data_IF_287272912318
#
_entry.id   IF_287272912318
#
_cell.length_a   1.000
_cell.length_b   1.000
_cell.length_c   1.000
_cell.angle_alpha   90.00
_cell.angle_beta   90.00
_cell.angle_gamma   90.00
#
_symmetry.space_group_name_H-M   'P 1'
#
loop_
_entity.id
_entity.type
_entity.pdbx_description
1 polymer ?
#
# COMPACT_ATOMS: atom_id res chain seq x y z
N UNK A 1 -9.02 -51.51 6.55
CA UNK A 1 -10.04 -50.88 7.61
C UNK A 1 -10.13 -49.14 7.05
N UNK A 2 -10.38 -49.14 6.15
CA UNK A 2 -10.41 -47.46 5.42
C UNK A 2 -11.53 -46.71 6.25
N UNK A 3 -11.39 -45.73 7.41
CA UNK A 3 -12.27 -44.64 7.48
C UNK A 3 -12.86 -43.51 7.05
N UNK A 4 -13.95 -43.57 6.52
CA UNK A 4 -14.58 -42.78 5.96
C UNK A 4 -14.83 -41.53 6.87
N UNK A 5 -14.55 -40.60 6.07
CA UNK A 5 -14.90 -39.22 6.18
C UNK A 5 -15.88 -38.43 6.74
N UNK A 6 -17.25 -38.31 7.44
CA UNK A 6 -18.28 -38.13 7.10
C UNK A 6 -18.25 -36.46 6.57
N UNK A 7 -18.67 -36.30 5.46
CA UNK A 7 -18.84 -34.68 4.46
C UNK A 7 -20.37 -34.10 4.91
N UNK A 8 -21.23 -35.10 5.89
CA UNK A 8 -22.27 -34.34 6.42
C UNK A 8 -21.77 -33.46 7.22
N UNK A 9 -21.12 -33.35 8.10
CA UNK A 9 -20.52 -32.64 9.53
C UNK A 9 -20.23 -30.97 9.35
N UNK A 10 -19.82 -30.95 8.09
CA UNK A 10 -19.24 -29.67 6.73
C UNK A 10 -20.54 -29.02 6.47
N UNK A 11 -21.84 -29.86 6.08
CA UNK A 11 -23.03 -28.98 5.72
C UNK A 11 -23.70 -28.50 6.76
N UNK A 12 -23.92 -29.02 7.96
CA UNK A 12 -24.28 -28.26 9.31
C UNK A 12 -23.83 -27.45 9.88
N UNK A 13 -22.55 -26.99 9.96
CA UNK A 13 -21.68 -25.63 10.41
C UNK A 13 -21.99 -24.66 9.38
N UNK A 14 -22.05 -25.00 8.38
CA UNK A 14 -22.56 -23.70 7.09
C UNK A 14 -24.01 -23.25 7.34
N UNK A 15 -24.89 -24.25 8.00
CA UNK A 15 -26.17 -23.94 7.73
C UNK A 15 -26.22 -22.75 8.85
N UNK A 16 -25.93 -22.74 10.00
CA UNK A 16 -25.88 -21.85 11.32
C UNK A 16 -24.96 -20.48 10.96
N UNK A 17 -24.84 -20.22 10.02
CA UNK A 17 -24.20 -18.82 9.47
C UNK A 17 -25.51 -17.60 9.22
N UNK A 18 -25.43 -16.63 10.75
CA UNK A 18 -26.57 -15.59 10.15
C UNK A 18 -26.66 -15.36 8.86
N UNK A 19 -27.73 -15.11 8.25
CA UNK A 19 -27.71 -14.12 6.51
C UNK A 19 -26.80 -12.86 7.29
N UNK A 20 -26.06 -12.64 5.98
CA UNK A 20 -25.38 -11.15 6.02
C UNK A 20 -26.39 -10.25 6.01
N UNK A 21 -26.98 -9.16 7.62
CA UNK A 21 -27.73 -8.35 7.47
C UNK A 21 -27.25 -7.33 6.85
N UNK A 22 -28.51 -7.27 5.61
CA UNK A 22 -28.20 -5.98 4.70
C UNK A 22 -29.39 -5.09 5.11
N UNK A 23 -28.72 -4.19 5.86
CA UNK A 23 -29.00 -2.51 5.92
C UNK A 23 -28.41 -1.72 4.87
N UNK A 24 -29.47 -2.04 3.70
CA UNK A 24 -29.43 -0.99 2.90
C UNK A 24 -29.38 0.46 3.41
N UNK A 25 -28.42 1.27 2.99
CA UNK A 25 -28.65 2.82 3.31
C UNK A 25 -28.46 3.29 2.02
N UNK A 26 -29.55 3.80 1.37
CA UNK A 26 -29.35 4.11 0.03
C UNK A 26 -28.70 5.81 0.28
N UNK A 27 -27.50 6.01 0.59
CA UNK A 27 -27.32 7.67 0.65
C UNK A 27 -26.06 7.38 0.77
N UNK A 28 -25.62 8.36 0.09
CA UNK A 28 -23.89 8.99 -0.05
C UNK A 28 -23.22 7.56 -0.47
N UNK A 29 -22.47 8.19 -1.46
CA UNK A 29 -20.82 8.36 -1.82
C UNK A 29 -20.30 8.52 -0.69
N UNK A 30 -20.29 7.65 0.76
CA UNK A 30 -19.05 8.34 1.75
C UNK A 30 -17.87 7.57 1.07
N UNK A 31 -16.89 8.79 1.13
CA UNK A 31 -15.72 8.32 0.73
C UNK A 31 -14.84 7.58 2.32
N UNK A 32 -14.77 6.91 1.75
CA UNK A 32 -14.04 5.93 2.82
C UNK A 32 -13.14 6.29 3.13
N UNK A 33 -12.28 5.32 4.61
CA UNK A 33 -10.57 5.88 5.39
C UNK A 33 -9.76 5.47 4.57
N UNK A 34 -10.16 4.47 3.46
CA UNK A 34 -9.20 4.05 2.43
C UNK A 34 -9.41 5.31 1.23
N UNK A 35 -10.24 5.79 0.64
CA UNK A 35 -9.82 7.00 -0.14
C UNK A 35 -9.51 8.15 0.36
N UNK A 36 -8.74 8.41 1.15
CA UNK A 36 -7.77 9.21 2.15
C UNK A 36 -6.85 9.51 1.03
N UNK A 37 -6.57 10.36 1.13
CA UNK A 37 -4.83 10.71 -0.72
C UNK A 37 -5.68 10.21 -1.82
N UNK A 38 -6.71 10.05 -2.12
CA UNK A 38 -6.96 10.00 -3.48
C UNK A 38 -7.07 10.95 -4.31
N UNK A 39 -5.94 10.94 -5.78
CA UNK A 39 -5.75 9.68 -6.39
C UNK A 39 -4.03 9.24 -6.23
N UNK A 40 -3.49 10.15 -5.58
CA UNK A 40 -1.86 9.29 -5.75
C UNK A 40 -1.38 8.50 -4.39
N UNK A 41 -2.19 9.21 -2.95
CA UNK A 41 -1.67 8.22 -2.02
C UNK A 41 -3.12 7.92 -1.09
N UNK A 42 -4.21 7.30 -1.60
CA UNK A 42 -5.40 6.26 -1.76
C UNK A 42 -4.52 4.98 -1.10
N UNK A 43 -5.63 4.17 -0.48
CA UNK A 43 -5.15 2.55 -0.35
C UNK A 43 -5.88 1.97 -1.66
N UNK A 44 -5.25 0.73 -1.64
CA UNK A 44 -5.71 -0.17 -2.70
C UNK A 44 -6.93 -0.21 -2.94
N UNK A 45 -8.09 -0.25 -4.35
CA UNK A 45 -9.26 -0.32 -4.15
C UNK A 45 -9.84 -1.16 -3.41
N UNK A 46 -11.23 -0.71 -3.24
CA UNK A 46 -12.18 -2.00 -2.52
C UNK A 46 -12.58 -3.12 -3.33
N UNK A 47 -12.62 -4.23 -2.97
CA UNK A 47 -12.72 -5.46 -3.90
C UNK A 47 -14.09 -5.43 -4.19
N UNK A 48 -14.98 -5.18 -2.98
CA UNK A 48 -16.41 -5.19 -3.53
C UNK A 48 -16.96 -4.12 -4.12
N UNK A 49 -16.68 -2.57 -3.66
CA UNK A 49 -16.35 -1.71 -4.75
C UNK A 49 -16.67 -2.14 -6.36
N UNK A 50 -15.26 -2.51 -6.61
CA UNK A 50 -14.60 -2.91 -8.02
C UNK A 50 -15.42 -3.84 -8.31
N UNK A 51 -16.21 -5.06 -7.63
CA UNK A 51 -17.21 -5.66 -8.27
C UNK A 51 -18.23 -5.39 -8.32
N UNK A 52 -19.06 -4.32 -8.11
CA UNK A 52 -20.07 -3.68 -8.13
C UNK A 52 -21.17 -3.92 -7.12
N UNK A 53 -20.56 -4.44 -5.78
CA UNK A 53 -21.07 -5.02 -4.28
C UNK A 53 -20.77 -3.96 -3.33
N UNK A 54 -21.50 -3.56 -2.69
CA UNK A 54 -22.15 -2.92 -1.34
C UNK A 54 -20.97 -3.10 -0.27
N UNK A 55 -20.07 -1.81 -0.29
CA UNK A 55 -18.85 -1.97 0.91
C UNK A 55 -19.61 -2.30 2.34
N UNK A 56 -19.98 -3.40 3.72
CA UNK A 56 -20.19 -3.29 4.40
C UNK A 56 -19.80 -2.81 5.52
N UNK A 57 -18.18 -2.01 5.40
CA UNK A 57 -17.65 -1.14 5.98
C UNK A 57 -18.16 -0.29 6.34
N UNK A 58 -18.88 0.77 5.07
CA UNK A 58 -19.54 1.76 4.41
C UNK A 58 -17.84 2.86 4.62
N UNK A 59 -18.11 4.30 5.24
CA UNK A 59 -16.77 5.20 5.97
C UNK A 59 -15.76 4.38 6.53
N UNK A 60 -15.81 3.72 7.33
CA UNK A 60 -14.87 2.97 8.16
C UNK A 60 -13.49 1.85 6.81
N UNK A 61 -14.15 1.49 5.88
CA UNK A 61 -13.42 0.88 5.21
C UNK A 61 -11.91 1.64 4.73
N UNK A 62 -11.05 0.56 5.09
CA UNK A 62 -9.57 1.04 4.57
C UNK A 62 -8.95 1.09 3.52
N UNK A 63 -10.07 0.48 2.31
CA UNK A 63 -9.72 0.46 1.20
C UNK A 63 -10.35 1.27 0.61
N UNK A 64 -9.66 1.92 -0.64
CA UNK A 64 -10.32 3.34 -1.50
C UNK A 64 -11.32 3.26 -2.35
N UNK A 65 -12.60 3.53 -1.89
CA UNK A 65 -14.26 3.54 -2.82
C UNK A 65 -14.40 4.27 -4.00
N UNK A 66 -12.63 4.98 -4.33
CA UNK A 66 -13.08 5.32 -5.70
C UNK A 66 -13.39 4.47 -6.85
N UNK A 67 -13.80 4.19 -8.15
CA UNK A 67 -13.82 3.03 -8.99
C UNK A 67 -13.39 3.45 -10.12
N UNK A 68 -11.99 4.63 -9.92
CA UNK A 68 -11.05 5.02 -10.70
C UNK A 68 -9.67 4.54 -10.39
N UNK A 69 -9.33 3.03 -10.60
CA UNK A 69 -7.50 3.26 -10.25
C UNK A 69 -6.99 2.27 -11.48
N UNK A 70 -5.47 3.06 -11.65
CA UNK A 70 -5.12 2.92 -12.73
C UNK A 70 -4.42 1.40 -12.28
N UNK A 71 -3.96 0.66 -13.08
CA UNK A 71 -3.66 -0.66 -12.67
C UNK A 71 -1.93 -0.56 -12.00
N UNK A 72 -1.74 -0.93 -10.92
CA UNK A 72 -0.36 -0.91 -10.21
C UNK A 72 0.82 -1.63 -10.63
N UNK A 73 1.37 -1.27 -11.17
CA UNK A 73 2.61 -2.10 -11.55
C UNK A 73 3.03 -2.70 -10.73
N UNK A 74 3.16 -4.45 -10.53
CA UNK A 74 3.54 -5.31 -9.41
C UNK A 74 5.04 -5.47 -9.70
N UNK A 75 5.87 -5.55 -8.56
CA UNK A 75 7.70 -6.30 -8.58
C UNK A 75 7.05 -7.38 -8.98
N UNK A 76 8.32 -7.97 -9.86
CA UNK A 76 8.11 -9.61 -10.00
C UNK A 76 8.81 -9.88 -8.73
N UNK A 77 8.66 -11.72 -9.09
CA UNK A 77 9.04 -12.21 -7.60
C UNK A 77 10.87 -12.15 -7.52
N UNK A 78 11.59 -11.95 -8.30
CA UNK A 78 13.21 -11.47 -8.31
C UNK A 78 13.07 -10.07 -7.85
N UNK A 79 12.44 -9.49 -8.52
CA UNK A 79 12.31 -7.61 -8.01
C UNK A 79 11.89 -7.70 -6.14
N UNK A 80 11.03 -8.15 -6.20
CA UNK A 80 10.43 -8.50 -4.55
C UNK A 80 11.86 -9.23 -3.62
N UNK A 81 12.19 -10.20 -3.85
CA UNK A 81 13.30 -10.83 -3.21
C UNK A 81 14.57 -10.42 -2.90
N UNK A 82 14.87 -9.18 -3.93
CA UNK A 82 16.24 -8.15 -4.32
C UNK A 82 15.91 -7.07 -3.22
N UNK A 83 14.37 -6.41 -3.13
CA UNK A 83 13.67 -5.63 -2.39
C UNK A 83 13.80 -6.08 -0.96
N UNK A 84 13.38 -7.47 -0.74
CA UNK A 84 13.59 -8.34 1.19
C UNK A 84 15.19 -8.41 1.64
N UNK A 85 15.98 -7.99 0.28
CA UNK A 85 17.53 -8.21 0.98
C UNK A 85 18.33 -7.17 1.08
N UNK A 86 17.57 -6.20 0.68
CA UNK A 86 18.17 -5.04 0.78
C UNK A 86 18.59 -4.41 2.49
N UNK A 87 19.29 -3.60 2.74
CA UNK A 87 19.16 -2.95 3.62
C UNK A 87 18.13 -1.90 3.95
N UNK A 88 17.95 -0.79 5.31
CA UNK A 88 16.87 -0.08 5.11
C UNK A 88 17.29 1.05 4.55
N UNK A 89 18.39 1.03 4.45
CA UNK A 89 19.53 2.76 4.12
C UNK A 89 20.05 1.90 2.21
N UNK A 90 19.65 0.95 1.98
CA UNK A 90 20.22 0.98 0.58
C UNK A 90 18.83 0.89 -0.01
N UNK A 91 17.60 0.81 0.53
CA UNK A 91 15.92 0.94 0.03
C UNK A 91 15.59 2.15 -0.10
N UNK A 92 15.90 2.74 0.88
CA UNK A 92 15.96 4.26 0.99
C UNK A 92 15.86 5.26 -0.29
N UNK A 93 17.86 4.73 -0.20
CA UNK A 93 18.51 5.49 -1.33
C UNK A 93 17.72 4.93 -2.77
N UNK A 94 17.37 4.18 -3.12
CA UNK A 94 16.53 3.72 -3.98
C UNK A 94 15.45 4.62 -4.10
N UNK A 95 14.39 4.25 -3.37
CA UNK A 95 13.50 5.07 -3.14
C UNK A 95 13.38 6.29 -3.21
N UNK A 96 14.11 6.90 -2.65
CA UNK A 96 14.01 8.73 -2.46
C UNK A 96 13.60 8.77 -3.71
N UNK A 97 14.82 9.13 -4.70
CA UNK A 97 14.30 9.54 -5.81
C UNK A 97 12.80 9.66 -6.19
N UNK A 98 12.40 8.52 -6.36
CA UNK A 98 10.74 7.93 -6.78
C UNK A 98 9.74 8.85 -6.00
N UNK A 99 10.03 8.68 -5.10
CA UNK A 99 9.28 9.37 -4.12
C UNK A 99 9.16 11.13 -4.27
N UNK A 100 10.11 11.65 -4.01
CA UNK A 100 10.29 13.13 -4.81
C UNK A 100 9.79 13.27 -6.15
N UNK A 101 9.80 12.56 -7.34
CA UNK A 101 9.31 12.23 -8.40
C UNK A 101 7.94 12.27 -8.52
N UNK A 102 7.29 11.30 -7.77
CA UNK A 102 5.72 10.92 -7.81
C UNK A 102 5.12 12.68 -6.77
N UNK A 103 6.19 12.73 -5.56
CA UNK A 103 5.54 13.80 -4.96
C UNK A 103 5.60 14.82 -5.39
N UNK A 104 6.19 15.54 -6.59
CA UNK A 104 6.46 16.49 -7.18
C UNK A 104 5.16 16.41 -7.82
N UNK A 105 4.69 15.27 -9.46
CA UNK A 105 3.80 15.37 -9.78
C UNK A 105 2.96 15.33 -9.74
N UNK A 106 2.51 15.37 -7.76
CA UNK A 106 1.34 15.03 -7.23
C UNK A 106 1.20 16.82 -6.42
N UNK A 107 1.61 17.67 -6.50
CA UNK A 107 2.11 18.78 -6.16
C UNK A 107 2.09 18.97 -4.20
N UNK A 108 2.73 17.82 -3.63
CA UNK A 108 2.99 17.45 -2.13
C UNK A 108 4.63 17.73 -2.18
N UNK A 109 5.71 18.48 -3.06
CA UNK A 109 7.00 18.48 -2.79
C UNK A 109 7.41 18.92 -1.87
N UNK A 110 6.72 19.57 -0.97
CA UNK A 110 7.48 20.29 0.72
C UNK A 110 7.10 19.29 1.66
N UNK A 111 5.89 18.25 1.55
CA UNK A 111 5.35 17.70 2.88
C UNK A 111 6.34 16.24 2.56
N UNK A 112 6.38 15.69 1.18
CA UNK A 112 6.89 14.77 0.77
C UNK A 112 8.53 15.03 1.25
N UNK A 113 9.59 16.46 1.07
CA UNK A 113 10.72 16.37 1.58
C UNK A 113 10.82 16.45 3.38
N UNK A 114 9.41 16.45 3.96
CA UNK A 114 9.99 16.56 5.18
C UNK A 114 9.18 15.06 5.85
N UNK A 115 8.88 14.37 4.72
CA UNK A 115 8.65 12.47 5.32
C UNK A 115 10.09 12.15 4.84
N UNK A 116 10.68 12.67 3.33
CA UNK A 116 11.97 12.06 3.55
C UNK A 116 13.56 12.18 4.36
N UNK A 117 13.27 13.64 5.07
CA UNK A 117 14.34 14.05 6.17
C UNK A 117 13.89 13.45 7.54
N UNK A 118 12.52 13.23 7.57
CA UNK A 118 12.26 12.02 8.92
C UNK A 118 12.84 10.80 8.66
N UNK A 119 12.19 9.87 7.51
CA UNK A 119 12.84 8.86 6.94
C UNK A 119 14.12 8.64 7.15
N UNK A 120 15.23 9.80 7.00
CA UNK A 120 16.80 9.64 7.13
C UNK A 120 17.24 9.76 7.95
N UNK A 121 16.39 10.76 8.83
CA UNK A 121 16.71 10.69 10.85
C UNK A 121 16.35 9.59 11.26
N UNK A 122 15.54 9.12 11.13
CA UNK A 122 15.29 7.67 11.33
C UNK A 122 16.22 5.95 11.18
N UNK A 123 16.95 6.45 10.08
CA UNK A 123 16.94 4.83 9.49
C UNK A 123 18.63 5.37 9.04
N UNK A 124 19.07 7.00 9.45
CA UNK A 124 20.61 7.60 8.98
C UNK A 124 21.84 6.81 10.13
N UNK A 125 21.55 6.13 10.74
CA UNK A 125 22.93 5.68 11.37
C UNK A 125 23.38 4.75 11.14
N UNK A 126 24.73 4.83 10.99
CA UNK A 126 26.29 4.41 10.45
C UNK A 126 25.62 3.09 9.82
N UNK A 127 26.43 3.02 8.12
CA UNK A 127 26.04 1.97 7.67
C UNK A 127 27.71 1.46 7.69
N UNK A 128 28.06 0.79 8.53
CA UNK A 128 28.82 -0.54 8.72
C UNK A 128 28.91 -1.86 8.46
N UNK A 129 27.74 -1.88 7.68
CA UNK A 129 27.59 -3.01 6.67
C UNK A 129 28.04 -3.28 5.37
N UNK A 130 29.35 -4.03 5.07
CA UNK A 130 29.26 -4.27 3.57
C UNK A 130 28.60 -4.97 3.24
N UNK A 131 27.87 -4.31 2.20
CA UNK A 131 27.03 -4.66 1.11
C UNK A 131 27.71 -5.07 -0.32
N UNK A 132 28.73 -6.51 0.17
CA UNK A 132 29.10 -6.97 -0.92
C UNK A 132 28.69 -8.06 -2.35
N UNK A 133 27.44 -7.51 -2.34
CA UNK A 133 26.64 -8.10 -3.61
C UNK A 133 26.38 -6.87 -4.48
N UNK A 134 27.10 -6.50 -5.58
CA UNK A 134 26.82 -5.86 -6.22
C UNK A 134 25.97 -6.09 -7.47
N UNK A 135 24.94 -5.37 -7.10
CA UNK A 135 24.05 -5.34 -8.38
C UNK A 135 24.11 -5.16 -9.40
N UNK A 136 23.65 -6.80 -10.41
CA UNK A 136 23.90 -6.56 -11.74
C UNK A 136 23.03 -5.32 -12.25
N UNK A 137 23.91 -4.44 -13.17
CA UNK A 137 22.96 -3.13 -13.74
C UNK A 137 22.14 -3.44 -13.95
N UNK A 138 21.76 -4.36 -15.02
CA UNK A 138 20.17 -4.84 -16.00
C UNK A 138 19.37 -4.60 -15.36
N UNK A 139 19.77 -5.64 -13.90
CA UNK A 139 18.55 -5.58 -12.84
C UNK A 139 17.92 -4.22 -12.24
N UNK A 140 19.10 -3.50 -11.85
CA UNK A 140 18.72 -2.39 -10.90
C UNK A 140 17.69 -1.46 -12.15
N UNK A 141 18.78 -1.59 -13.28
CA UNK A 141 17.80 -0.41 -14.13
C UNK A 141 16.10 -0.80 -14.78
N UNK A 142 15.58 -2.39 -14.45
CA UNK A 142 14.50 -2.95 -14.99
C UNK A 142 14.00 -2.65 -13.20
N UNK A 143 14.24 -2.78 -12.06
CA UNK A 143 13.56 -2.05 -10.80
C UNK A 143 13.20 -1.02 -10.98
N UNK A 144 14.11 -0.15 -10.68
CA UNK A 144 13.94 1.08 -10.96
C UNK A 144 13.05 1.67 -12.18
N UNK A 145 12.94 1.53 -13.22
CA UNK A 145 12.02 1.32 -14.13
C UNK A 145 10.29 0.94 -13.85
N UNK A 146 10.10 0.11 -12.85
CA UNK A 146 9.20 -0.52 -12.37
C UNK A 146 8.77 0.00 -10.95
N UNK A 147 9.68 0.85 -10.29
CA UNK A 147 9.28 2.06 -9.37
C UNK A 147 8.94 3.02 -9.81
N UNK A 148 9.56 3.36 -10.70
CA UNK A 148 8.82 5.09 -11.61
C UNK A 148 7.59 4.73 -12.03
N UNK A 149 6.99 4.10 -12.14
CA UNK A 149 5.46 3.30 -12.97
C UNK A 149 4.68 3.41 -11.48
N UNK A 150 5.23 3.14 -10.25
CA UNK A 150 4.59 2.82 -9.11
C UNK A 150 4.15 4.19 -8.29
N UNK A 151 2.51 4.11 -8.01
CA UNK A 151 1.92 5.17 -7.25
C UNK A 151 3.07 5.62 -5.96
N UNK A 152 2.55 6.87 -5.46
CA UNK A 152 3.30 7.22 -3.98
C UNK A 152 3.10 6.35 -2.59
N UNK A 153 2.11 5.83 -2.77
CA UNK A 153 1.13 4.49 -1.58
C UNK A 153 2.15 3.25 -1.84
N UNK A 154 2.32 3.01 -3.28
CA UNK A 154 3.20 1.94 -3.28
C UNK A 154 4.79 1.72 -2.96
N UNK A 155 4.98 2.65 -3.49
CA UNK A 155 6.39 3.20 -2.68
C UNK A 155 6.92 3.11 -1.73
N UNK A 156 5.89 4.21 -0.79
CA UNK A 156 6.07 3.92 0.73
C UNK A 156 5.68 2.45 1.27
N UNK A 157 4.61 1.81 0.97
CA UNK A 157 4.66 0.36 1.45
C UNK A 157 5.76 -0.59 1.42
N UNK A 158 7.10 0.00 0.52
CA UNK A 158 8.38 -0.83 0.60
C UNK A 158 9.21 -0.48 1.49
N UNK A 159 8.25 0.69 2.18
CA UNK A 159 9.51 0.94 3.59
C UNK A 159 9.32 -0.05 4.66
N UNK A 160 10.11 0.16 5.68
CA UNK A 160 9.64 -0.17 6.94
C UNK A 160 8.62 0.05 7.50
N UNK A 161 8.22 -1.31 8.24
CA UNK A 161 6.83 -1.00 8.84
C UNK A 161 6.30 0.70 10.15
N UNK A 162 7.62 0.91 10.48
CA UNK A 162 7.59 2.05 11.63
C UNK A 162 7.23 2.87 11.08
N UNK A 163 7.14 3.11 9.35
CA UNK A 163 6.97 4.59 8.60
C UNK A 163 5.01 4.82 8.70
N UNK A 164 4.59 3.98 9.65
CA UNK A 164 3.22 4.32 9.24
C UNK A 164 2.58 5.07 9.84
N UNK A 165 2.50 5.95 10.89
CA UNK A 165 2.68 7.01 11.74
C UNK A 165 3.24 8.23 10.69
N UNK A 166 4.10 8.34 10.53
CA UNK A 166 4.69 9.46 9.58
C UNK A 166 3.74 9.58 7.95
N UNK A 167 3.55 8.23 7.63
CA UNK A 167 2.61 8.36 6.29
C UNK A 167 1.32 8.50 6.60
N UNK A 168 0.73 8.72 7.83
CA UNK A 168 -1.02 9.21 8.24
C UNK A 168 -0.86 10.34 8.13
N UNK A 169 0.42 11.17 8.59
CA UNK A 169 0.58 12.58 8.70
C UNK A 169 0.38 13.32 6.94
N UNK A 170 1.18 12.50 5.92
CA UNK A 170 1.36 12.68 4.60
C UNK A 170 -0.32 12.73 4.40
N UNK A 171 -1.17 11.51 4.51
CA UNK A 171 -2.00 11.25 3.75
C UNK A 171 -3.15 12.48 4.26
N UNK A 172 -3.26 12.42 5.74
CA UNK A 172 -4.32 13.64 6.37
C UNK A 172 -4.42 14.95 5.64
N UNK A 173 -3.10 15.95 5.19
CA UNK A 173 -2.65 16.95 5.25
C UNK A 173 -3.30 16.56 3.46
N UNK A 174 -3.36 16.01 2.80
CA UNK A 174 -3.32 15.93 1.25
C UNK A 174 -4.78 16.14 0.72
N UNK A 175 -5.74 16.21 2.17
CA UNK A 175 -7.39 16.52 1.48
C UNK A 175 -7.40 18.24 2.00
N UNK A 176 -6.65 18.93 2.29
CA UNK A 176 -6.40 19.99 3.22
C UNK A 176 -7.59 19.91 4.43
N UNK A 177 -7.69 19.48 5.20
CA UNK A 177 -7.79 19.31 6.48
C UNK A 177 -6.74 19.71 7.28
N UNK A 178 -6.74 20.58 8.70
CA UNK A 178 -5.97 21.08 9.64
C UNK A 178 -5.22 19.74 10.47
N UNK A 179 -4.40 19.59 10.84
CA UNK A 179 -3.54 18.70 11.50
C UNK A 179 -4.71 18.09 12.52
#
# INVERSE_FOLDING_TARGET
MARARPESALKAVLADFPPPQTAVSEDAEAKSFGSLGHPVLCHRPCVYLLKGSICKQGALCQFCHHGQHSPMPKLDQMQRARVQRMTEQELLRLLIPHIREQARAAGLQERAEHFIRTLQDKFGGEASGKSDESIPWKELCKLKKTLRQMNLTALIRLLPTDVEGIYQHLRTFAQGLPP
#
